data_IF_796060612017
#
_entry.id   IF_796060612017
#
_cell.length_a   1.000
_cell.length_b   1.000
_cell.length_c   1.000
_cell.angle_alpha   90.00
_cell.angle_beta   90.00
_cell.angle_gamma   90.00
#
_symmetry.space_group_name_H-M   'P 1'
#
loop_
_entity.id
_entity.type
_entity.pdbx_description
1 polymer ?
#
# COMPACT_ATOMS: atom_id res chain seq x y z
N UNK A 1 -26.27 9.58 -20.29
CA UNK A 1 -25.18 11.10 -20.17
C UNK A 1 -25.26 11.75 -18.79
N UNK A 2 -25.08 11.49 -17.62
CA UNK A 2 -25.76 12.67 -16.44
C UNK A 2 -24.64 13.42 -16.64
N UNK A 3 -24.50 14.99 -16.74
CA UNK A 3 -23.71 15.69 -16.71
C UNK A 3 -23.55 16.24 -14.91
N UNK A 4 -22.47 15.87 -14.45
CA UNK A 4 -22.05 16.12 -13.39
C UNK A 4 -21.91 17.30 -13.18
N UNK A 5 -23.33 17.96 -12.06
CA UNK A 5 -23.45 19.72 -12.14
C UNK A 5 -22.49 19.93 -10.90
N UNK A 6 -21.14 20.27 -11.08
CA UNK A 6 -20.12 20.98 -10.54
C UNK A 6 -20.64 22.04 -9.52
N UNK A 7 -20.61 21.78 -8.25
CA UNK A 7 -21.38 22.85 -7.42
C UNK A 7 -20.56 24.63 -7.62
N UNK A 8 -21.45 25.23 -7.63
CA UNK A 8 -21.24 26.76 -8.03
C UNK A 8 -19.76 27.41 -6.86
N UNK A 9 -19.97 26.66 -5.57
CA UNK A 9 -19.28 26.95 -4.87
C UNK A 9 -17.48 26.10 -5.03
N UNK A 10 -17.63 24.97 -5.39
CA UNK A 10 -16.70 24.14 -5.97
C UNK A 10 -15.72 24.96 -7.29
N UNK A 11 -17.07 25.41 -8.30
CA UNK A 11 -16.03 25.98 -9.46
C UNK A 11 -15.29 27.20 -8.86
N UNK A 12 -15.87 28.13 -7.98
CA UNK A 12 -15.43 29.40 -8.06
C UNK A 12 -14.31 28.97 -6.59
N UNK A 13 -14.42 28.36 -5.90
CA UNK A 13 -13.25 27.63 -5.25
C UNK A 13 -12.17 26.98 -5.40
N UNK A 14 -12.54 26.31 -7.08
CA UNK A 14 -11.28 25.76 -8.24
C UNK A 14 -10.83 27.09 -8.79
N UNK A 15 -11.20 28.19 -8.89
CA UNK A 15 -10.81 29.43 -9.59
C UNK A 15 -9.95 29.97 -8.76
N UNK A 16 -10.13 30.35 -6.98
CA UNK A 16 -9.11 30.37 -6.79
C UNK A 16 -8.04 29.06 -6.27
N UNK A 17 -8.23 28.74 -5.90
CA UNK A 17 -6.93 27.33 -5.76
C UNK A 17 -6.30 27.51 -7.11
N UNK A 18 -6.74 27.52 -8.06
CA UNK A 18 -6.24 27.45 -9.25
C UNK A 18 -4.78 29.00 -9.00
N UNK A 19 -5.38 29.90 -8.57
CA UNK A 19 -4.32 31.33 -8.83
C UNK A 19 -3.64 31.22 -7.70
N UNK A 20 -3.76 29.98 -6.84
CA UNK A 20 -3.23 29.64 -5.12
C UNK A 20 -1.91 28.35 -5.01
N UNK A 21 -2.92 27.28 -5.92
CA UNK A 21 -2.15 26.03 -5.27
C UNK A 21 -1.88 25.19 -6.64
N UNK A 22 -2.75 25.31 -7.37
CA UNK A 22 -2.49 24.65 -9.00
C UNK A 22 -1.50 24.97 -9.28
N UNK A 23 -0.59 26.54 -9.34
CA UNK A 23 0.59 26.95 -9.52
C UNK A 23 1.98 25.57 -9.39
N UNK A 24 1.51 25.14 -7.99
CA UNK A 24 2.41 24.21 -7.42
C UNK A 24 1.94 22.59 -8.58
N UNK A 25 1.27 22.08 -8.19
CA UNK A 25 0.87 20.88 -8.53
C UNK A 25 0.91 20.43 -10.60
N UNK A 26 0.19 22.36 -10.95
CA UNK A 26 0.57 21.92 -12.98
C UNK A 26 1.73 21.98 -13.14
N UNK A 27 2.69 22.75 -12.49
CA UNK A 27 3.78 22.43 -12.78
C UNK A 27 4.53 21.02 -12.24
N UNK A 28 4.24 20.66 -10.68
CA UNK A 28 4.80 19.24 -10.95
C UNK A 28 4.51 18.16 -11.77
N UNK A 29 3.81 18.54 -12.49
CA UNK A 29 2.79 17.64 -13.68
C UNK A 29 2.88 17.93 -14.78
N UNK A 30 3.36 19.04 -15.16
CA UNK A 30 3.22 19.69 -16.62
C UNK A 30 5.19 19.37 -17.38
N UNK A 31 5.88 19.60 -16.85
CA UNK A 31 7.37 19.04 -16.97
C UNK A 31 7.90 17.38 -17.00
N UNK A 32 6.78 16.68 -16.80
CA UNK A 32 6.99 15.25 -16.39
C UNK A 32 6.82 14.36 -17.03
N UNK A 33 7.07 14.59 -18.61
CA UNK A 33 6.55 13.32 -18.98
C UNK A 33 8.20 11.84 -18.91
N UNK A 34 8.68 12.71 -17.67
CA UNK A 34 9.81 12.22 -17.12
C UNK A 34 9.91 11.96 -15.45
N UNK A 35 9.78 11.22 -15.05
CA UNK A 35 10.72 11.19 -13.52
C UNK A 35 11.49 12.24 -13.29
N UNK A 36 12.61 13.02 -13.75
CA UNK A 36 13.53 14.21 -13.81
C UNK A 36 12.91 15.33 -13.66
N UNK A 37 11.90 15.13 -14.73
CA UNK A 37 10.91 16.89 -14.83
C UNK A 37 10.14 16.66 -13.20
N UNK A 38 9.58 16.21 -12.76
CA UNK A 38 9.27 16.12 -11.14
C UNK A 38 9.94 16.46 -10.59
N UNK A 39 11.06 15.53 -10.80
CA UNK A 39 12.42 16.13 -9.63
C UNK A 39 13.15 17.74 -9.51
N UNK A 40 12.95 18.04 -11.05
CA UNK A 40 13.62 19.55 -10.92
C UNK A 40 12.41 20.61 -10.76
N UNK A 41 11.20 20.09 -10.68
CA UNK A 41 10.22 20.92 -10.19
C UNK A 41 9.92 21.09 -8.61
N UNK A 42 10.17 19.81 -8.19
CA UNK A 42 10.12 19.90 -6.51
C UNK A 42 10.92 20.54 -6.12
N UNK A 43 12.12 20.80 -6.48
CA UNK A 43 13.64 21.43 -6.47
C UNK A 43 13.75 22.86 -6.54
N UNK A 44 13.15 22.83 -7.99
CA UNK A 44 12.55 24.24 -8.03
C UNK A 44 11.43 25.32 -7.62
N UNK A 45 10.37 24.94 -7.32
CA UNK A 45 9.47 25.09 -6.81
C UNK A 45 9.88 25.24 -4.69
N UNK A 46 11.06 25.17 -4.81
CA UNK A 46 11.27 24.78 -2.97
C UNK A 46 12.33 26.35 -2.88
N UNK A 47 12.67 26.49 -4.06
CA UNK A 47 14.15 27.64 -3.99
C UNK A 47 13.09 29.05 -4.37
N UNK A 48 11.82 28.96 -5.14
CA UNK A 48 10.97 30.03 -5.17
C UNK A 48 9.63 30.21 -4.39
N UNK A 49 9.33 28.65 -3.45
CA UNK A 49 8.26 29.15 -2.42
C UNK A 49 9.13 29.68 -0.94
N UNK A 50 10.33 29.21 -1.01
CA UNK A 50 11.05 30.35 0.36
C UNK A 50 11.05 31.71 0.42
N UNK A 51 10.20 32.29 -1.05
CA UNK A 51 9.68 33.72 -1.03
C UNK A 51 8.16 33.78 -0.70
N UNK A 52 7.53 32.96 -0.96
CA UNK A 52 6.16 32.73 -0.91
C UNK A 52 5.67 31.87 -0.11
N UNK A 53 4.93 32.08 1.12
CA UNK A 53 4.58 31.44 2.47
C UNK A 53 3.28 30.18 2.54
N UNK A 54 3.63 29.38 1.37
CA UNK A 54 2.67 28.34 0.97
C UNK A 54 3.70 27.15 0.79
N UNK A 55 4.13 26.95 1.62
CA UNK A 55 5.24 25.47 2.24
C UNK A 55 4.18 24.44 2.37
N UNK A 56 4.02 23.38 1.35
CA UNK A 56 4.00 22.24 1.43
C UNK A 56 4.86 21.53 2.08
N UNK A 57 4.79 22.03 3.51
CA UNK A 57 5.98 21.08 4.79
C UNK A 57 5.88 19.69 4.68
N UNK A 58 5.12 19.08 4.03
CA UNK A 58 5.17 17.60 3.29
C UNK A 58 4.15 17.20 2.17
N UNK A 59 5.23 16.14 1.44
CA UNK A 59 4.32 15.10 0.35
C UNK A 59 3.90 14.04 0.89
N UNK A 60 2.60 13.62 0.83
CA UNK A 60 1.84 12.54 0.94
C UNK A 60 2.23 11.42 -0.40
N UNK A 61 2.34 10.55 -0.08
CA UNK A 61 2.24 9.09 -1.42
C UNK A 61 1.65 8.36 -1.12
N UNK A 62 0.62 7.38 -2.24
CA UNK A 62 0.51 5.97 -1.76
C UNK A 62 0.85 5.67 -3.00
N UNK A 63 1.20 4.42 -2.89
CA UNK A 63 1.03 3.27 -3.97
C UNK A 63 0.11 2.59 -3.96
N UNK A 64 -0.40 2.13 -5.87
CA UNK A 64 -1.62 1.34 -5.69
C UNK A 64 -0.86 0.12 -6.86
N UNK A 65 -1.78 -0.38 -6.66
CA UNK A 65 -1.86 -1.61 -7.74
C UNK A 65 -3.55 -0.98 -8.50
N UNK A 66 -3.42 -1.09 -10.01
CA UNK A 66 -4.71 -1.10 -11.13
C UNK A 66 -3.92 -1.57 -11.88
N UNK A 67 -5.71 -2.10 -12.90
CA UNK A 67 -5.47 -2.38 -14.30
C UNK A 67 -5.15 -0.97 -15.10
N UNK A 68 -5.79 0.27 -14.90
CA UNK A 68 -5.65 1.16 -15.73
C UNK A 68 -6.02 2.60 -14.49
N UNK A 69 -4.90 3.56 -14.71
CA UNK A 69 -4.70 4.83 -14.09
C UNK A 69 -6.17 5.80 -14.69
N UNK A 70 -6.43 5.62 -15.18
CA UNK A 70 -7.48 6.52 -16.27
C UNK A 70 -8.91 5.39 -15.51
N UNK A 71 -9.34 4.85 -15.67
CA UNK A 71 -10.29 3.56 -14.96
C UNK A 71 -10.03 4.08 -13.26
N UNK A 72 -8.85 4.29 -12.41
CA UNK A 72 -8.87 4.87 -11.38
C UNK A 72 -9.35 5.71 -11.33
N UNK A 73 -9.42 6.97 -12.11
CA UNK A 73 -9.28 8.29 -11.86
C UNK A 73 -10.77 8.31 -12.27
N UNK A 74 -11.56 7.52 -12.95
CA UNK A 74 -12.92 7.74 -13.48
C UNK A 74 -13.96 7.18 -12.45
N UNK A 75 -12.83 6.37 -11.02
CA UNK A 75 -13.94 6.06 -10.46
C UNK A 75 -13.69 6.53 -9.15
N UNK A 76 -12.76 7.68 -9.14
CA UNK A 76 -12.44 8.33 -8.20
C UNK A 76 -13.70 9.41 -8.06
N UNK A 77 -13.77 9.80 -9.34
CA UNK A 77 -14.78 11.24 -10.12
C UNK A 77 -15.93 10.21 -9.51
N UNK A 78 -16.52 9.02 -9.70
CA UNK A 78 -17.69 8.94 -9.29
C UNK A 78 -18.14 8.95 -7.82
N UNK A 79 -17.71 8.94 -6.99
CA UNK A 79 -17.76 8.74 -5.55
C UNK A 79 -18.97 9.39 -4.89
N UNK A 80 -20.17 9.29 -4.84
CA UNK A 80 -21.36 9.50 -4.28
C UNK A 80 -21.28 10.53 -2.98
N UNK A 81 -21.84 11.46 -3.53
CA UNK A 81 -21.98 12.47 -2.30
C UNK A 81 -20.71 13.35 -1.97
N UNK A 82 -19.57 12.89 -2.94
CA UNK A 82 -18.39 14.52 -3.14
C UNK A 82 -18.08 14.90 -4.27
N UNK A 83 -17.76 15.89 -4.45
CA UNK A 83 -17.33 16.74 -5.19
C UNK A 83 -16.23 16.59 -6.17
N UNK A 84 -16.30 16.06 -7.67
CA UNK A 84 -14.53 16.08 -7.69
C UNK A 84 -14.70 16.81 -8.96
N UNK A 85 -13.56 17.52 -9.18
CA UNK A 85 -12.77 18.31 -10.82
C UNK A 85 -11.88 17.35 -10.54
N UNK A 86 -12.01 16.45 -12.25
CA UNK A 86 -10.86 16.47 -12.94
C UNK A 86 -10.07 16.98 -13.61
N UNK A 87 -8.85 17.11 -13.67
CA UNK A 87 -7.98 17.48 -15.19
C UNK A 87 -6.91 16.69 -14.86
N UNK A 88 -6.62 16.21 -16.66
CA UNK A 88 -5.41 15.70 -17.32
C UNK A 88 -4.28 16.40 -16.97
N UNK A 89 -3.36 16.27 -16.76
CA UNK A 89 -2.49 17.31 -16.44
C UNK A 89 -1.13 16.58 -17.65
N UNK A 90 -0.79 15.58 -17.97
CA UNK A 90 0.02 14.79 -18.71
C UNK A 90 -0.29 13.53 -19.28
N UNK A 91 -0.30 12.94 -20.12
CA UNK A 91 -0.18 11.73 -20.39
C UNK A 91 -0.14 10.44 -19.08
N UNK A 92 1.08 10.97 -18.32
CA UNK A 92 0.71 9.87 -17.20
C UNK A 92 0.08 10.44 -15.68
N UNK A 93 -0.06 11.79 -15.87
CA UNK A 93 -1.01 11.80 -14.73
C UNK A 93 -2.41 13.16 -14.79
N UNK A 94 -3.09 13.11 -13.55
CA UNK A 94 -4.58 13.70 -13.54
C UNK A 94 -3.92 14.28 -12.13
N UNK A 95 -4.95 15.75 -12.16
CA UNK A 95 -5.16 16.33 -10.97
C UNK A 95 -6.86 16.31 -10.21
N UNK A 96 -6.87 15.70 -9.32
CA UNK A 96 -8.37 15.84 -9.14
C UNK A 96 -8.53 16.67 -7.64
N UNK A 97 -9.31 18.17 -7.80
CA UNK A 97 -9.75 18.77 -7.00
C UNK A 97 -10.67 17.65 -6.16
N UNK A 98 -10.60 17.61 -5.02
CA UNK A 98 -11.53 16.83 -4.18
C UNK A 98 -12.14 17.70 -2.78
N UNK A 99 -13.81 17.39 -2.92
CA UNK A 99 -14.27 18.27 -2.18
C UNK A 99 -15.22 16.95 -1.27
N UNK A 100 -14.93 16.87 -0.08
CA UNK A 100 -16.40 16.04 0.62
C UNK A 100 -17.01 16.67 1.27
N UNK A 101 -18.05 16.04 1.82
CA UNK A 101 -18.99 16.90 2.58
C UNK A 101 -18.89 17.57 4.11
N UNK A 102 -18.56 18.70 4.06
CA UNK A 102 -18.16 19.36 5.31
C UNK A 102 -16.60 19.41 5.65
N UNK A 103 -16.12 19.72 4.66
CA UNK A 103 -14.54 19.66 4.65
C UNK A 103 -13.98 20.44 3.62
N UNK A 104 -12.79 21.56 3.37
CA UNK A 104 -12.34 21.86 2.77
C UNK A 104 -11.88 21.13 1.58
N UNK A 105 -11.62 21.77 0.25
CA UNK A 105 -11.29 21.32 -1.05
C UNK A 105 -9.51 20.70 -0.71
N UNK A 106 -9.62 19.44 -1.62
CA UNK A 106 -7.78 19.59 -1.71
C UNK A 106 -7.25 18.34 -2.84
N UNK A 107 -5.96 19.12 -3.07
CA UNK A 107 -5.94 18.29 -4.49
C UNK A 107 -5.20 16.69 -4.37
N UNK A 108 -5.58 15.71 -4.90
CA UNK A 108 -5.09 14.63 -5.46
C UNK A 108 -4.50 14.57 -6.42
N UNK A 109 -2.97 14.24 -7.07
CA UNK A 109 -2.74 13.91 -7.75
C UNK A 109 -2.45 12.46 -8.10
N UNK A 110 -3.00 11.87 -9.27
CA UNK A 110 -2.67 10.32 -9.49
C UNK A 110 -2.03 10.54 -11.14
N UNK A 111 -0.44 9.60 -10.73
CA UNK A 111 0.56 9.61 -11.04
C UNK A 111 1.06 8.28 -11.44
N UNK A 112 0.64 7.94 -12.55
CA UNK A 112 1.13 6.47 -12.87
C UNK A 112 2.62 6.26 -12.91
N UNK A 113 2.96 5.12 -12.35
CA UNK A 113 4.36 5.09 -12.17
C UNK A 113 4.97 4.35 -13.72
N UNK A 114 6.51 4.01 -13.78
CA UNK A 114 6.91 4.01 -15.35
C UNK A 114 6.31 2.19 -15.28
N UNK A 115 6.21 1.57 -15.09
CA UNK A 115 6.01 0.23 -14.62
C UNK A 115 4.18 0.14 -14.71
N UNK A 116 3.94 -0.48 -15.83
CA UNK A 116 2.72 -0.39 -15.89
C UNK A 116 1.56 -0.99 -15.21
N UNK A 117 0.71 -0.58 -14.56
CA UNK A 117 -0.11 -1.05 -13.34
C UNK A 117 0.08 -0.80 -12.14
N UNK A 118 1.04 -0.06 -11.96
CA UNK A 118 1.15 1.00 -10.54
C UNK A 118 1.19 2.39 -11.10
N UNK A 119 0.72 2.91 -9.86
CA UNK A 119 0.05 4.39 -9.61
C UNK A 119 0.51 5.02 -8.45
N UNK A 120 0.57 5.84 -8.20
CA UNK A 120 1.14 7.16 -7.22
C UNK A 120 -0.08 7.59 -7.26
N UNK A 121 -0.34 7.47 -5.90
CA UNK A 121 -1.91 9.32 -5.53
C UNK A 121 -0.86 9.99 -4.49
N UNK A 122 -1.26 11.58 -4.61
CA UNK A 122 0.56 12.13 -3.99
C UNK A 122 -0.81 13.19 -3.46
N UNK A 123 -0.36 13.90 -2.75
CA UNK A 123 -1.08 15.46 -2.17
C UNK A 123 -0.40 15.76 -0.80
N UNK A 124 -0.29 16.90 -0.80
CA UNK A 124 0.36 18.20 0.34
C UNK A 124 -0.60 17.73 1.70
N UNK A 125 -1.35 17.11 1.87
CA UNK A 125 -2.24 17.24 2.93
C UNK A 125 -1.53 16.05 3.91
N UNK A 126 -1.31 16.69 5.17
CA UNK A 126 -1.30 15.11 6.11
C UNK A 126 -1.92 13.74 6.30
N UNK A 127 -1.01 13.07 6.46
CA UNK A 127 -1.74 11.51 6.40
C UNK A 127 -2.93 11.48 7.38
N UNK A 128 -2.67 12.13 8.66
CA UNK A 128 -3.47 12.57 9.62
C UNK A 128 -4.77 13.13 9.73
N UNK A 129 -4.75 13.92 8.79
CA UNK A 129 -6.01 14.54 8.23
C UNK A 129 -6.64 13.67 7.88
N UNK A 130 -8.58 14.31 8.35
CA UNK A 130 -9.62 13.21 8.19
C UNK A 130 -10.27 12.96 6.81
N UNK A 131 -9.42 13.66 5.97
CA UNK A 131 -9.22 13.56 3.99
C UNK A 131 -9.10 12.81 3.40
N UNK A 132 -7.48 12.14 4.31
CA UNK A 132 -6.78 10.54 3.41
C UNK A 132 -7.39 9.28 3.80
N UNK A 133 -8.16 9.47 5.78
CA UNK A 133 -8.29 8.59 5.53
C UNK A 133 -9.97 8.19 5.12
N UNK A 134 -10.73 9.30 4.13
CA UNK A 134 -11.97 8.69 3.02
C UNK A 134 -11.51 8.63 1.87
N UNK A 135 -10.24 8.72 1.64
CA UNK A 135 -9.54 8.56 0.47
C UNK A 135 -9.16 6.90 0.22
N UNK A 136 -8.54 6.50 1.84
CA UNK A 136 -8.40 5.08 1.87
C UNK A 136 -9.66 4.05 2.39
N UNK A 137 -10.39 4.51 2.79
CA UNK A 137 -11.00 4.03 2.77
C UNK A 137 -12.57 3.66 1.35
N UNK A 138 -12.47 4.84 0.75
CA UNK A 138 -12.46 4.79 -0.50
C UNK A 138 -11.65 3.84 -1.96
N UNK A 139 -10.58 3.82 -1.38
CA UNK A 139 -9.83 3.01 -2.35
C UNK A 139 -9.65 1.07 -1.83
N UNK A 140 -10.19 1.06 -0.46
CA UNK A 140 -10.08 -0.15 0.15
C UNK A 140 -11.50 -0.98 -0.72
N UNK A 141 -12.57 -0.06 -1.19
CA UNK A 141 -14.03 -0.51 -1.72
C UNK A 141 -13.98 -0.38 -2.99
N UNK A 142 -12.50 0.30 -4.03
CA UNK A 142 -12.29 0.10 -5.23
C UNK A 142 -11.93 -1.14 -5.64
N UNK A 143 -12.71 -1.10 -7.14
CA UNK A 143 -12.59 -2.53 -8.02
C UNK A 143 -11.08 -1.51 -8.99
N UNK A 144 -11.20 -0.72 -9.01
CA UNK A 144 -9.82 -0.26 -9.94
C UNK A 144 -8.52 0.02 -8.87
N UNK A 145 -8.31 -0.09 -7.72
CA UNK A 145 -7.03 -0.63 -7.05
C UNK A 145 -6.91 -1.05 -6.08
N UNK A 146 -5.88 -1.57 -5.66
CA UNK A 146 -5.53 -2.15 -4.48
C UNK A 146 -4.39 -1.63 -4.07
N UNK A 147 -4.31 -1.28 -2.87
CA UNK A 147 -3.06 -1.27 -1.50
C UNK A 147 -1.80 -2.03 -2.04
N UNK A 148 -0.43 -1.42 -2.09
CA UNK A 148 0.75 -2.21 -1.83
C UNK A 148 1.30 -2.92 -0.70
N UNK A 149 1.22 -3.85 0.03
CA UNK A 149 1.97 -4.60 0.76
C UNK A 149 3.82 -4.35 1.19
N UNK A 150 4.59 -3.49 1.71
CA UNK A 150 5.61 -3.72 2.35
C UNK A 150 6.05 -4.72 3.18
N UNK A 151 6.64 -5.50 3.00
CA UNK A 151 7.45 -6.14 4.02
C UNK A 151 8.37 -5.83 5.28
N UNK A 152 8.63 -6.63 6.01
CA UNK A 152 9.79 -5.99 7.26
C UNK A 152 11.36 -5.91 6.27
N UNK A 153 11.53 -7.25 5.34
CA UNK A 153 12.45 -7.11 3.83
C UNK A 153 12.36 -5.88 2.84
N UNK A 154 11.30 -5.07 2.52
CA UNK A 154 11.19 -3.68 1.76
C UNK A 154 11.44 -2.99 2.47
N UNK A 155 11.44 -3.17 3.89
CA UNK A 155 11.65 -1.77 4.53
C UNK A 155 12.86 -1.53 4.81
N UNK A 156 13.82 -2.95 5.12
CA UNK A 156 15.33 -2.80 4.96
C UNK A 156 16.04 -2.30 3.52
N UNK A 157 15.41 -2.96 2.53
CA UNK A 157 16.03 -2.62 1.67
C UNK A 157 16.05 -1.11 1.18
N UNK A 158 14.95 -0.57 1.25
CA UNK A 158 14.36 0.79 1.34
C UNK A 158 15.54 1.82 2.42
N UNK A 159 15.64 1.11 3.03
CA UNK A 159 16.82 1.88 4.15
C UNK A 159 18.22 1.89 3.71
N UNK A 160 18.78 0.00 3.07
CA UNK A 160 20.29 0.15 2.65
C UNK A 160 20.14 1.19 1.76
N UNK A 161 19.12 1.61 0.68
CA UNK A 161 19.38 2.35 -0.37
C UNK A 161 19.62 3.65 0.22
N UNK A 162 18.83 3.97 1.12
CA UNK A 162 19.00 5.26 1.74
C UNK A 162 20.47 5.97 2.40
N UNK A 163 20.88 4.64 3.03
CA UNK A 163 21.85 4.41 4.03
C UNK A 163 23.09 4.74 2.43
N UNK A 164 23.59 4.85 1.14
CA UNK A 164 24.30 5.00 0.01
C UNK A 164 24.61 6.54 0.58
N UNK A 165 23.82 6.99 0.55
CA UNK A 165 23.81 8.54 0.57
C UNK A 165 23.84 9.48 1.69
N UNK A 166 24.58 8.54 3.06
CA UNK A 166 25.10 9.17 3.83
C UNK A 166 24.57 8.11 5.50
N UNK A 167 24.95 8.86 6.23
CA UNK A 167 24.39 8.06 7.78
C UNK A 167 22.92 7.80 8.04
N UNK A 168 22.52 6.81 7.83
CA UNK A 168 20.71 6.79 7.97
C UNK A 168 20.46 6.54 9.73
N UNK A 169 19.78 7.13 10.22
CA UNK A 169 19.13 7.22 11.31
C UNK A 169 17.36 7.00 11.47
N UNK A 170 16.94 6.58 12.52
CA UNK A 170 15.37 6.05 12.74
C UNK A 170 15.38 7.12 13.95
N UNK A 171 14.21 7.62 13.91
CA UNK A 171 13.54 8.70 14.85
C UNK A 171 12.60 7.97 15.48
N UNK A 172 11.53 7.51 14.57
CA UNK A 172 10.32 7.04 15.50
C UNK A 172 10.22 5.68 14.54
N UNK A 173 9.91 4.49 15.53
CA UNK A 173 9.33 3.34 14.74
C UNK A 173 8.38 2.43 15.38
N UNK A 174 7.31 2.13 14.80
CA UNK A 174 5.87 1.45 15.30
C UNK A 174 5.97 0.11 14.57
N UNK A 175 5.46 -0.99 15.83
CA UNK A 175 5.16 -1.92 15.26
C UNK A 175 4.09 -2.41 15.62
N UNK A 176 3.32 -3.57 15.54
CA UNK A 176 1.71 -4.73 15.88
C UNK A 176 3.09 -5.86 16.50
N UNK A 177 2.55 -6.26 17.49
CA UNK A 177 3.12 -7.80 18.10
C UNK A 177 1.71 -8.41 17.48
N UNK A 178 2.19 -10.01 17.85
CA UNK A 178 1.94 -10.93 17.60
C UNK A 178 0.45 -11.36 18.78
N UNK A 179 0.32 -10.61 19.83
CA UNK A 179 -1.13 -10.99 21.04
C UNK A 179 -1.74 -9.26 20.45
N UNK A 180 -1.53 -8.52 19.16
CA UNK A 180 -1.94 -7.50 19.54
C UNK A 180 -1.71 -5.99 19.68
N UNK A 181 -0.47 -5.99 20.73
CA UNK A 181 -0.52 -4.85 21.20
C UNK A 181 0.89 -4.12 20.28
N UNK A 182 0.38 -3.24 20.34
CA UNK A 182 0.80 -2.00 19.99
C UNK A 182 2.72 -1.68 20.31
N UNK A 183 3.60 -1.72 19.87
CA UNK A 183 4.90 -0.53 20.11
C UNK A 183 5.11 0.88 19.74
N UNK A 184 4.99 1.64 20.43
CA UNK A 184 5.61 2.91 19.44
C UNK A 184 7.04 3.36 20.27
N UNK A 185 7.92 3.59 19.56
CA UNK A 185 9.72 3.55 19.59
C UNK A 185 9.86 4.87 19.48
N UNK A 186 10.25 5.72 20.25
CA UNK A 186 11.04 6.86 19.60
C UNK A 186 12.33 7.16 20.00
N UNK A 187 13.27 7.63 19.33
CA UNK A 187 14.82 7.58 19.40
C UNK A 187 15.38 8.80 19.55
N UNK A 188 16.11 9.50 20.55
CA UNK A 188 16.35 10.69 20.51
C UNK A 188 17.69 10.77 19.34
N UNK A 189 17.49 12.44 18.96
CA UNK A 189 17.82 12.83 18.03
C UNK A 189 19.55 12.33 18.64
N UNK A 190 20.72 12.32 19.16
CA UNK A 190 21.99 11.77 19.86
C UNK A 190 22.42 10.67 19.51
N UNK A 191 20.91 9.54 19.39
CA UNK A 191 21.28 8.01 19.46
C UNK A 191 20.43 7.66 18.35
N UNK A 192 20.36 8.01 17.15
CA UNK A 192 19.57 7.34 16.66
C UNK A 192 19.97 5.91 16.10
N UNK A 193 19.59 4.75 15.59
CA UNK A 193 20.03 3.72 15.67
C UNK A 193 19.69 3.27 13.96
N UNK A 194 20.85 2.73 13.10
CA UNK A 194 20.15 2.24 11.68
C UNK A 194 18.98 1.56 11.94
N UNK A 195 18.57 1.65 10.79
CA UNK A 195 17.05 0.93 10.76
C UNK A 195 17.61 -1.03 10.96
N UNK A 196 18.75 -1.06 10.53
CA UNK A 196 18.55 -2.76 11.60
C UNK A 196 18.60 -2.89 12.60
N UNK A 197 19.17 -1.97 13.20
CA UNK A 197 19.68 -1.83 14.72
C UNK A 197 18.30 -1.32 15.47
N UNK A 198 17.03 -0.59 14.61
CA UNK A 198 15.94 -0.34 15.44
C UNK A 198 15.22 -1.83 15.35
N UNK A 199 14.95 -2.32 14.14
CA UNK A 199 14.28 -3.62 14.16
C UNK A 199 14.92 -4.66 14.82
N UNK A 200 16.17 -5.06 14.98
CA UNK A 200 16.49 -5.56 16.16
C UNK A 200 16.25 -5.40 17.37
N UNK A 201 15.74 -4.18 17.99
CA UNK A 201 14.93 -3.64 19.09
C UNK A 201 13.65 -3.84 19.55
N UNK A 202 13.31 -4.39 18.47
CA UNK A 202 11.88 -5.24 18.34
C UNK A 202 11.60 -6.16 18.63
N UNK A 203 10.66 -7.00 19.19
CA UNK A 203 10.13 -8.45 19.22
C UNK A 203 9.96 -8.74 17.96
N UNK A 204 10.67 -10.17 17.89
CA UNK A 204 10.78 -11.04 16.53
C UNK A 204 9.40 -11.20 16.22
N UNK A 205 8.26 -11.15 17.25
CA UNK A 205 6.96 -11.55 16.63
C UNK A 205 6.37 -10.40 16.41
N UNK A 206 6.75 -9.05 16.17
CA UNK A 206 6.28 -8.08 16.11
C UNK A 206 6.57 -7.92 14.34
N UNK A 207 5.20 -7.25 13.65
CA UNK A 207 5.10 -6.40 12.70
C UNK A 207 5.84 -5.11 12.58
N UNK A 208 6.34 -4.40 11.34
CA UNK A 208 6.47 -3.24 11.09
C UNK A 208 5.57 -2.46 10.97
N UNK A 209 5.39 -1.65 11.49
CA UNK A 209 3.89 -0.54 10.69
C UNK A 209 4.25 0.63 10.05
N UNK A 210 5.42 1.54 10.69
CA UNK A 210 5.88 2.77 10.37
C UNK A 210 6.96 2.73 10.73
N UNK A 211 8.14 3.64 9.77
CA UNK A 211 9.54 3.72 10.21
C UNK A 211 9.14 5.76 10.02
N UNK A 212 9.75 6.46 10.96
CA UNK A 212 10.26 7.91 10.21
C UNK A 212 12.13 7.72 10.07
N UNK A 213 12.22 7.72 9.51
CA UNK A 213 14.26 7.70 8.66
C UNK A 213 14.52 8.96 8.39
N UNK A 214 15.84 9.78 8.18
CA UNK A 214 16.07 10.47 7.62
C UNK A 214 18.34 10.21 7.77
N UNK A 215 18.58 10.98 6.14
CA UNK A 215 19.85 10.67 6.03
C UNK A 215 20.53 11.94 6.18
N UNK A 216 21.01 12.32 7.46
CA UNK A 216 21.32 14.01 8.04
C UNK A 216 20.40 15.08 7.65
N UNK A 217 21.20 15.91 6.71
CA UNK A 217 20.12 17.38 6.40
C UNK A 217 19.70 16.76 4.88
N UNK A 218 19.69 15.33 4.44
CA UNK A 218 19.21 15.12 2.81
C UNK A 218 18.29 14.71 2.55
N UNK A 219 17.46 13.96 3.36
CA UNK A 219 16.03 13.29 3.22
C UNK A 219 15.60 12.69 4.60
N UNK A 220 14.80 13.20 4.89
CA UNK A 220 13.43 13.05 5.98
C UNK A 220 12.39 12.40 5.15
N UNK A 221 11.79 11.30 5.91
CA UNK A 221 10.96 10.46 5.30
C UNK A 221 10.22 9.39 6.19
N UNK A 222 8.63 9.56 6.19
CA UNK A 222 7.78 9.06 7.34
C UNK A 222 7.28 7.37 5.62
N UNK A 223 7.79 6.02 6.51
CA UNK A 223 7.53 5.05 5.69
C UNK A 223 6.31 4.00 6.13
N UNK A 224 5.43 3.57 5.59
CA UNK A 224 4.06 3.00 6.16
C UNK A 224 4.16 1.57 5.87
N UNK A 225 3.49 0.45 6.12
CA UNK A 225 3.65 -0.94 5.67
C UNK A 225 2.65 -0.36 4.40
N UNK A 226 1.69 -0.03 4.33
CA UNK A 226 0.80 -0.32 3.10
C UNK A 226 1.05 0.95 1.87
N UNK A 227 2.13 0.99 1.68
CA UNK A 227 2.75 1.29 0.57
C UNK A 227 2.58 3.13 0.40
N UNK A 228 2.18 3.43 1.85
CA UNK A 228 2.68 5.08 2.16
C UNK A 228 3.69 5.59 2.22
N UNK A 229 4.18 6.47 2.10
CA UNK A 229 5.64 7.42 2.05
C UNK A 229 5.29 9.07 2.23
N UNK A 230 5.65 9.17 3.10
CA UNK A 230 5.95 10.90 3.15
C UNK A 230 6.80 11.32 3.18
N UNK A 231 7.38 12.26 2.52
CA UNK A 231 8.58 13.19 2.26
C UNK A 231 8.44 14.22 2.99
N UNK A 232 9.31 14.25 4.12
CA UNK A 232 9.34 16.16 4.73
C UNK A 232 10.19 17.00 4.18
N UNK A 233 10.99 15.99 3.96
CA UNK A 233 12.65 17.59 3.64
C UNK A 233 13.83 16.80 2.92
N UNK A 234 14.21 17.35 2.22
CA UNK A 234 15.53 16.73 1.68
C UNK A 234 15.78 17.08 0.24
N UNK A 235 16.34 15.77 -0.63
CA UNK A 235 16.25 15.89 -2.03
C UNK A 235 15.15 14.98 -2.46
N UNK A 236 14.23 15.43 -3.64
CA UNK A 236 13.61 14.23 -4.04
C UNK A 236 13.65 13.66 -4.78
N UNK A 237 15.25 13.83 -5.74
CA UNK A 237 15.89 13.07 -6.58
C UNK A 237 15.85 11.60 -5.46
N UNK A 238 16.54 11.37 -4.39
CA UNK A 238 17.11 10.54 -3.69
C UNK A 238 15.67 9.72 -3.18
N UNK A 239 14.98 11.11 -2.75
CA UNK A 239 13.53 10.04 -2.59
C UNK A 239 12.87 9.30 -3.56
N UNK A 240 12.68 9.69 -4.71
CA UNK A 240 12.45 8.89 -5.92
C UNK A 240 13.45 7.84 -5.98
N UNK A 241 14.40 7.92 -5.96
CA UNK A 241 15.09 6.56 -6.64
C UNK A 241 15.35 5.26 -5.37
N UNK A 242 15.12 6.01 -4.12
CA UNK A 242 15.58 4.94 -2.85
C UNK A 242 14.06 4.39 -2.41
N UNK A 243 13.41 5.32 -2.61
CA UNK A 243 11.80 5.23 -1.88
C UNK A 243 11.02 4.70 -2.97
N UNK A 244 10.49 5.50 -3.95
CA UNK A 244 9.23 5.03 -4.80
C UNK A 244 9.83 4.05 -5.71
N UNK A 245 10.77 4.05 -6.78
CA UNK A 245 11.02 3.02 -7.13
C UNK A 245 11.03 1.76 -6.45
N UNK A 246 11.77 1.47 -5.28
CA UNK A 246 11.79 0.48 -4.61
C UNK A 246 10.26 0.08 -4.50
N UNK A 247 9.59 0.88 -3.69
CA UNK A 247 8.21 0.57 -3.81
C UNK A 247 7.19 0.19 -5.00
N UNK A 248 7.74 0.71 -6.00
CA UNK A 248 7.47 0.28 -7.69
C UNK A 248 7.79 -1.10 -7.87
N UNK A 249 8.79 -1.42 -7.40
CA UNK A 249 9.71 -2.76 -7.97
C UNK A 249 8.54 -4.25 -6.89
N UNK A 250 8.10 -3.75 -5.41
CA UNK A 250 7.90 -4.04 -4.66
C UNK A 250 5.98 -4.39 -4.96
N UNK A 251 5.35 -3.30 -5.71
CA UNK A 251 4.50 -3.62 -6.64
C UNK A 251 4.10 -4.41 -7.72
N UNK A 252 5.12 -4.30 -8.63
CA UNK A 252 5.41 -5.31 -9.47
C UNK A 252 5.70 -6.61 -9.30
N UNK A 253 6.82 -7.27 -8.40
CA UNK A 253 6.66 -8.42 -7.75
C UNK A 253 4.85 -9.12 -7.23
N UNK A 254 4.76 -8.20 -6.34
CA UNK A 254 3.31 -8.54 -6.03
C UNK A 254 1.82 -8.39 -6.74
N UNK A 255 1.97 -7.46 -8.01
CA UNK A 255 1.30 -7.95 -9.50
C UNK A 255 1.73 -9.32 -9.95
N UNK A 256 3.02 -9.58 -10.58
CA UNK A 256 3.48 -11.02 -11.06
C UNK A 256 2.72 -12.01 -10.28
N UNK A 257 3.08 -11.81 -8.92
CA UNK A 257 2.73 -12.84 -7.63
C UNK A 257 1.35 -13.44 -7.68
N UNK A 258 0.41 -12.70 -8.06
CA UNK A 258 -0.70 -12.29 -8.31
C UNK A 258 -1.67 -12.66 -9.06
N UNK A 259 -0.73 -12.48 -10.23
CA UNK A 259 -1.35 -12.63 -11.53
C UNK A 259 -1.50 -14.44 -11.59
N UNK A 260 -2.01 -14.78 -13.18
CA UNK A 260 -2.36 -15.80 -13.71
C UNK A 260 -3.23 -17.10 -12.02
N UNK A 261 -3.77 -16.54 -11.16
CA UNK A 261 -3.97 -17.71 -9.93
C UNK A 261 -5.28 -17.59 -10.07
N UNK A 262 -6.20 -17.40 -11.48
CA UNK A 262 -7.56 -18.09 -11.29
C UNK A 262 -7.72 -19.35 -11.95
N UNK A 263 -8.17 -20.24 -10.69
CA UNK A 263 -8.30 -21.27 -11.38
C UNK A 263 -9.22 -21.95 -12.53
N UNK A 264 -8.51 -22.64 -13.14
CA UNK A 264 -9.03 -23.44 -14.65
C UNK A 264 -9.36 -24.78 -14.57
N UNK A 265 -10.46 -25.26 -14.93
CA UNK A 265 -10.74 -26.78 -15.06
C UNK A 265 -9.66 -27.59 -15.60
N UNK A 266 -8.96 -27.12 -16.77
CA UNK A 266 -8.10 -28.20 -17.50
C UNK A 266 -6.68 -27.50 -17.19
N UNK A 267 -6.10 -26.73 -16.17
CA UNK A 267 -5.02 -26.32 -16.10
C UNK A 267 -4.60 -26.23 -14.61
N UNK A 268 -3.39 -26.72 -14.26
CA UNK A 268 -2.20 -26.81 -12.67
C UNK A 268 -2.49 -26.02 -12.15
N UNK A 269 -2.82 -25.84 -11.03
CA UNK A 269 -3.74 -24.82 -9.66
C UNK A 269 -2.40 -24.41 -9.77
N UNK A 270 -1.74 -23.21 -9.85
CA UNK A 270 -0.68 -22.11 -9.42
C UNK A 270 -0.39 -22.66 -7.83
N UNK A 271 0.67 -22.53 -7.44
CA UNK A 271 1.01 -22.27 -6.13
C UNK A 271 0.07 -21.56 -5.79
N UNK A 272 -0.31 -21.46 -3.90
CA UNK A 272 -0.43 -20.48 -2.77
C UNK A 272 -0.10 -19.18 -2.80
N UNK A 273 -0.24 -18.31 -2.45
CA UNK A 273 0.39 -17.17 -2.15
C UNK A 273 0.65 -17.54 -0.37
N UNK A 274 1.46 -17.78 -0.05
CA UNK A 274 1.72 -17.88 1.70
C UNK A 274 1.84 -17.08 1.91
N UNK A 275 1.58 -16.30 3.12
CA UNK A 275 1.37 -14.93 4.14
C UNK A 275 2.46 -15.83 5.49
N UNK A 276 3.43 -15.28 5.75
CA UNK A 276 4.81 -15.45 6.55
C UNK A 276 3.99 -14.76 8.07
N UNK A 277 3.96 -15.55 9.01
CA UNK A 277 3.60 -15.31 10.45
C UNK A 277 4.78 -15.34 11.40
N UNK A 278 4.83 -14.60 12.68
CA UNK A 278 5.31 -15.08 13.72
C UNK A 278 5.34 -16.45 14.07
N UNK A 279 6.55 -17.03 14.19
CA UNK A 279 6.17 -18.36 15.20
C UNK A 279 5.32 -18.92 15.91
N UNK A 280 4.37 -20.17 15.42
CA UNK A 280 3.23 -20.15 16.74
C UNK A 280 2.40 -19.37 16.63
N UNK A 281 2.09 -18.45 15.78
CA UNK A 281 0.81 -17.79 15.61
C UNK A 281 -0.27 -18.29 15.95
N UNK A 282 -0.40 -19.07 15.04
CA UNK A 282 -1.78 -19.81 15.21
C UNK A 282 -1.62 -21.26 16.14
N UNK A 283 -0.76 -21.30 17.42
CA UNK A 283 -0.89 -22.45 18.47
C UNK A 283 -1.69 -22.63 18.96
N UNK A 284 -3.12 -21.60 19.27
CA UNK A 284 -3.91 -21.42 19.93
C UNK A 284 -4.96 -21.54 18.84
N UNK A 285 -6.32 -22.19 19.07
CA UNK A 285 -7.46 -22.19 18.64
C UNK A 285 -8.31 -21.37 18.59
N UNK A 286 -8.05 -20.11 19.71
CA UNK A 286 -8.43 -18.80 20.14
C UNK A 286 -8.27 -17.56 19.20
N UNK A 287 -6.72 -18.11 18.75
CA UNK A 287 -6.66 -17.24 17.66
C UNK A 287 -7.28 -17.28 16.06
N UNK A 288 -7.58 -18.61 15.62
CA UNK A 288 -7.97 -18.80 14.54
C UNK A 288 -9.77 -18.18 14.58
N UNK A 289 -9.81 -18.80 15.99
CA UNK A 289 -11.32 -17.95 15.82
C UNK A 289 -11.29 -16.48 15.60
N UNK A 290 -10.76 -15.45 16.31
CA UNK A 290 -10.43 -14.41 16.30
C UNK A 290 -10.12 -14.02 14.76
N UNK A 291 -9.46 -14.79 14.00
CA UNK A 291 -8.60 -14.18 12.58
C UNK A 291 -10.69 -14.51 11.70
N UNK A 292 -11.09 -15.75 12.24
CA UNK A 292 -12.10 -16.07 11.26
C UNK A 292 -13.84 -14.75 11.85
N UNK A 293 -13.58 -13.83 12.90
CA UNK A 293 -14.51 -13.25 13.43
C UNK A 293 -13.86 -11.81 12.55
N UNK A 294 -12.75 -11.68 12.98
CA UNK A 294 -11.98 -10.56 11.99
C UNK A 294 -12.53 -10.12 10.74
N UNK A 295 -11.83 -11.26 9.79
CA UNK A 295 -11.85 -11.35 8.52
C UNK A 295 -13.61 -11.42 8.35
N UNK A 296 -14.50 -11.82 8.41
CA UNK A 296 -16.14 -11.69 8.52
C UNK A 296 -16.54 -10.45 8.67
N UNK A 297 -16.07 -9.66 9.24
CA UNK A 297 -16.04 -8.34 9.82
C UNK A 297 -16.38 -7.15 8.40
N UNK A 298 -15.44 -7.82 7.87
CA UNK A 298 -15.37 -7.04 6.47
C UNK A 298 -16.33 -6.80 5.83
N UNK A 299 -16.80 -5.77 5.48
CA UNK A 299 -18.39 -5.33 5.16
C UNK A 299 -18.73 -6.06 3.45
N UNK A 300 -17.04 -6.41 2.35
CA UNK A 300 -17.58 -6.48 1.22
C UNK A 300 -17.08 -7.70 0.81
N UNK A 301 -16.72 -8.86 2.16
CA UNK A 301 -16.36 -10.39 2.21
C UNK A 301 -17.43 -10.86 2.84
N UNK A 302 -17.91 -11.81 2.34
CA UNK A 302 -18.40 -13.05 2.48
C UNK A 302 -17.23 -14.17 2.89
N UNK A 303 -17.29 -14.60 4.52
CA UNK A 303 -16.18 -15.98 4.68
C UNK A 303 -17.01 -16.91 5.40
N UNK A 304 -17.00 -18.15 4.61
CA UNK A 304 -17.47 -19.62 4.73
C UNK A 304 -16.67 -20.26 5.63
N UNK A 305 -16.58 -21.18 6.79
CA UNK A 305 -15.72 -21.96 7.31
C UNK A 305 -16.05 -23.44 6.21
N UNK A 306 -15.40 -23.67 5.66
CA UNK A 306 -14.98 -25.07 5.03
C UNK A 306 -14.98 -25.97 5.94
N UNK A 307 -13.79 -25.87 6.89
CA UNK A 307 -13.09 -27.11 7.73
C UNK A 307 -12.64 -26.00 9.03
N UNK A 308 -12.27 -27.09 9.98
CA UNK A 308 -11.44 -26.50 11.50
C UNK A 308 -10.28 -27.13 11.79
N UNK A 309 -10.38 -28.30 11.61
CA UNK A 309 -9.30 -30.07 12.13
C UNK A 309 -9.33 -31.11 11.18
N UNK A 310 -8.00 -30.95 11.19
CA UNK A 310 -6.35 -30.64 11.62
C UNK A 310 -6.32 -29.41 11.26
N UNK A 311 -6.64 -28.76 10.22
CA UNK A 311 -6.63 -27.38 9.75
C UNK A 311 -7.75 -26.48 9.18
N UNK A 312 -7.51 -25.42 9.34
CA UNK A 312 -8.47 -24.49 8.49
C UNK A 312 -8.50 -24.02 7.44
N UNK A 313 -9.33 -24.36 6.62
CA UNK A 313 -10.14 -23.93 5.50
C UNK A 313 -11.09 -23.11 5.81
N UNK A 314 -11.00 -21.40 4.67
CA UNK A 314 -12.00 -20.57 5.02
C UNK A 314 -12.37 -20.17 2.89
N UNK A 315 -13.23 -20.48 2.96
CA UNK A 315 -13.95 -20.33 1.04
C UNK A 315 -14.05 -18.47 1.49
N UNK A 316 -13.61 -17.91 0.41
CA UNK A 316 -13.53 -16.08 0.82
C UNK A 316 -14.46 -15.50 -0.39
N UNK A 317 -15.36 -14.82 -0.73
CA UNK A 317 -15.98 -14.20 -1.49
C UNK A 317 -15.78 -12.65 -1.29
N UNK A 318 -15.25 -12.06 -2.34
CA UNK A 318 -14.87 -10.36 -2.28
C UNK A 318 -16.27 -9.62 -3.21
N UNK A 319 -17.48 -9.31 -2.88
CA UNK A 319 -18.47 -8.85 -3.19
C UNK A 319 -18.14 -7.66 -4.47
N UNK A 320 -16.71 -6.90 -4.17
CA UNK A 320 -16.63 -5.61 -4.60
C UNK A 320 -16.05 -5.81 -6.35
N UNK A 321 -15.55 -7.39 -6.49
CA UNK A 321 -15.55 -7.80 -8.02
C UNK A 321 -15.81 -9.14 -8.49
N UNK A 322 -16.72 -9.69 -7.05
CA UNK A 322 -16.37 -11.58 -7.59
C UNK A 322 -15.65 -12.09 -7.64
N UNK A 323 -14.48 -12.05 -6.86
CA UNK A 323 -13.47 -12.56 -6.81
C UNK A 323 -13.88 -13.92 -5.87
N UNK A 324 -12.89 -14.89 -6.31
CA UNK A 324 -13.56 -16.04 -5.06
C UNK A 324 -12.00 -16.36 -4.89
N UNK A 325 -11.56 -17.09 -3.28
CA UNK A 325 -10.79 -17.50 -2.76
C UNK A 325 -10.54 -18.68 -1.89
N UNK A 326 -9.83 -19.25 -1.80
CA UNK A 326 -9.48 -20.69 -0.79
C UNK A 326 -8.17 -20.29 0.13
N UNK A 327 -9.19 -19.94 1.51
CA UNK A 327 -7.70 -19.38 2.73
C UNK A 327 -7.59 -20.39 3.84
N UNK A 328 -6.44 -21.33 3.60
CA UNK A 328 -5.78 -21.97 4.61
C UNK A 328 -5.17 -21.75 5.76
N UNK A 329 -5.13 -22.10 6.77
CA UNK A 329 -4.24 -22.28 7.85
C UNK A 329 -3.88 -23.90 8.46
N UNK A 330 -2.70 -23.89 7.67
CA UNK A 330 -2.22 -25.40 7.92
C UNK A 330 -0.47 -25.44 8.62
N UNK A 331 -0.26 -24.40 8.89
CA UNK A 331 0.83 -24.65 10.10
C UNK A 331 0.65 -23.33 10.81
N UNK A 332 1.20 -23.05 11.96
CA UNK A 332 0.94 -21.95 13.02
C UNK A 332 1.69 -20.82 12.82
N UNK A 333 2.02 -20.60 11.38
CA UNK A 333 3.12 -19.55 11.23
C UNK A 333 2.85 -19.21 9.67
N UNK A 334 2.04 -19.87 8.80
CA UNK A 334 1.50 -19.69 7.53
C UNK A 334 0.00 -19.47 7.09
N UNK A 335 -0.36 -18.58 6.67
CA UNK A 335 -1.83 -18.13 5.73
C UNK A 335 -1.32 -18.37 4.32
N UNK A 336 -1.93 -19.55 3.65
CA UNK A 336 -2.05 -19.59 2.46
C UNK A 336 -3.46 -19.19 2.05
N UNK A 337 -3.23 -18.50 0.29
CA UNK A 337 -4.08 -17.76 -0.50
C UNK A 337 -4.13 -18.75 -1.59
N UNK A 338 -5.04 -19.18 -1.94
CA UNK A 338 -5.32 -19.74 -3.66
C UNK A 338 -6.69 -19.17 -4.27
N UNK A 339 -5.93 -18.73 -5.31
CA UNK A 339 -7.31 -18.10 -6.36
C UNK A 339 -8.28 -19.17 -6.44
N UNK A 340 -9.37 -18.86 -6.32
CA UNK A 340 -11.02 -19.00 -6.91
C UNK A 340 -11.30 -19.17 -8.09
N UNK A 341 -12.37 -19.99 -9.05
CA UNK A 341 -12.64 -19.57 -10.07
C UNK A 341 -12.98 -18.68 -10.76
N UNK A 342 -13.00 -17.61 -9.85
CA UNK A 342 -12.99 -15.83 -10.25
C UNK A 342 -11.89 -15.14 -9.39
N UNK A 343 -10.72 -14.64 -9.90
CA UNK A 343 -9.73 -13.90 -8.78
C UNK A 343 -9.35 -13.09 -10.03
N UNK A 344 -9.71 -11.86 -9.43
CA UNK A 344 -8.65 -10.52 -10.18
C UNK A 344 -7.20 -10.52 -9.31
N UNK A 345 -6.43 -9.95 -9.82
CA UNK A 345 -5.18 -9.42 -8.98
C UNK A 345 -5.35 -8.07 -8.19
N UNK A 346 -6.47 -7.35 -8.63
CA UNK A 346 -7.25 -6.21 -7.42
C UNK A 346 -7.58 -7.29 -5.90
N UNK A 347 -8.59 -8.11 -6.64
CA UNK A 347 -9.31 -8.56 -5.74
C UNK A 347 -7.68 -9.53 -4.68
N UNK A 348 -6.96 -10.09 -5.44
CA UNK A 348 -5.75 -11.32 -4.34
C UNK A 348 -5.21 -9.85 -3.73
N UNK A 349 -4.71 -8.58 -4.20
CA UNK A 349 -4.26 -7.93 -3.27
C UNK A 349 -4.84 -6.95 -2.21
N UNK A 350 -6.62 -7.45 -2.32
CA UNK A 350 -7.37 -6.74 -1.23
C UNK A 350 -7.28 -7.58 -0.26
N UNK A 351 -7.91 -9.00 -0.77
CA UNK A 351 -7.78 -10.03 0.31
C UNK A 351 -6.13 -10.12 1.00
N UNK A 352 -5.28 -10.45 0.38
CA UNK A 352 -4.06 -10.44 1.24
C UNK A 352 -3.73 -9.05 2.06
N UNK A 353 -4.24 -7.57 1.68
CA UNK A 353 -3.94 -6.62 2.08
C UNK A 353 -4.79 -6.49 3.62
N UNK A 354 -5.75 -7.20 3.34
CA UNK A 354 -6.99 -7.48 4.85
C UNK A 354 -6.10 -8.20 5.51
N UNK A 355 -5.91 -9.57 5.63
CA UNK A 355 -5.35 -10.50 6.15
C UNK A 355 -3.99 -10.07 6.58
N UNK A 356 -3.29 -9.16 6.13
CA UNK A 356 -1.88 -8.35 6.72
C UNK A 356 -1.96 -7.58 7.46
N UNK A 357 -3.39 -6.90 7.47
CA UNK A 357 -3.71 -5.89 8.08
C UNK A 357 -4.23 -6.28 9.81
N UNK A 358 -4.58 -7.84 9.85
CA UNK A 358 -5.18 -8.52 10.71
C UNK A 358 -4.50 -9.34 11.57
N UNK A 359 -3.81 -9.28 10.61
CA UNK A 359 -2.15 -10.28 11.10
C UNK A 359 -1.01 -9.78 11.19
N UNK A 360 -0.15 -10.03 12.40
CA UNK A 360 1.15 -9.92 12.24
C UNK A 360 1.81 -10.34 10.97
N UNK A 361 1.84 -9.86 9.65
CA UNK A 361 2.47 -10.64 8.50
C UNK A 361 3.92 -10.58 8.40
N UNK A 362 4.96 -10.65 8.09
CA UNK A 362 5.78 -10.08 7.65
C UNK A 362 6.86 -9.93 6.48
N UNK A 363 5.98 -11.53 5.48
CA UNK A 363 6.21 -11.42 4.51
C UNK A 363 5.04 -12.05 3.57
N UNK A 364 5.31 -11.63 2.13
CA UNK A 364 4.50 -12.29 1.34
C UNK A 364 5.16 -12.97 0.05
N UNK A 365 4.74 -14.25 -0.01
CA UNK A 365 5.65 -14.97 -1.47
C UNK A 365 4.95 -15.95 -1.91
N UNK A 366 5.38 -16.74 -3.31
CA UNK A 366 4.61 -18.17 -3.18
C UNK A 366 5.28 -18.94 -2.54
N UNK A 367 4.55 -20.11 -2.43
CA UNK A 367 4.27 -20.72 -1.76
C UNK A 367 5.37 -21.98 -2.55
N UNK A 368 6.61 -22.09 -1.72
CA UNK A 368 7.46 -23.48 -3.00
C UNK A 368 6.50 -24.69 -2.57
N UNK A 369 5.83 -25.56 -3.25
CA UNK A 369 5.71 -26.40 -3.09
C UNK A 369 6.96 -27.44 -3.30
N UNK A 370 6.95 -28.25 -1.83
CA UNK A 370 7.76 -29.42 -1.90
C UNK A 370 7.89 -30.09 -2.67
N UNK A 371 8.51 -30.79 -3.92
CA UNK A 371 8.27 -32.17 -4.67
C UNK A 371 7.81 -32.96 -3.60
N UNK A 372 6.41 -33.47 -3.97
CA UNK A 372 5.76 -34.39 -3.54
C UNK A 372 7.04 -35.93 -4.02
N UNK A 373 7.74 -36.04 -2.51
CA UNK A 373 8.84 -37.82 -3.14
C UNK A 373 7.65 -38.35 -3.87
N UNK A 374 8.73 -39.47 -4.89
CA UNK A 374 7.77 -40.04 -5.75
C UNK A 374 7.15 -41.10 -4.81
N UNK A 375 5.78 -41.53 -5.49
CA UNK A 375 4.66 -42.69 -4.86
C UNK A 375 5.94 -44.17 -4.16
N UNK A 376 6.81 -44.28 -4.30
CA UNK A 376 7.59 -45.01 -3.66
C UNK A 376 8.59 -44.74 -2.84
N UNK A 377 8.93 -43.05 -2.60
CA UNK A 377 9.38 -42.65 -1.31
C UNK A 377 8.69 -42.70 0.07
N UNK A 378 6.96 -42.46 -1.18
CA UNK A 378 5.80 -42.02 0.68
C UNK A 378 5.64 -43.87 0.76
N UNK A 379 5.71 -44.92 0.20
CA UNK A 379 5.93 -46.29 0.87
C UNK A 379 7.02 -46.91 1.19
N UNK A 380 8.03 -46.09 0.89
CA UNK A 380 9.14 -46.53 2.05
C UNK A 380 9.73 -45.86 3.14
N UNK A 381 8.83 -44.79 3.54
CA UNK A 381 8.65 -44.04 4.45
C UNK A 381 6.78 -45.16 5.45
N UNK A 382 6.36 -45.97 4.99
CA UNK A 382 4.89 -46.19 5.41
C UNK A 382 4.81 -48.13 5.95
N UNK A 383 6.35 -48.59 5.80
CA UNK A 383 6.31 -49.84 6.09
C UNK A 383 7.55 -50.13 7.44
#
# INVERSE_FOLDING_TARGET
>A
MSRSTVSPSLARRAELLAVEQLPFFDRLLWDSDSPVGLVDFVMGGRRSAAHESVAADQLTFWTLLTPDSDALTDRLVMVGGTSVLSRRTSSVSHALLIEFPRTDPFVLAVWAAETSGVVHLLSSVPVSDGRWKRVERWISNTTAGAKVFLSDGDFLRIGDRMAEFGVMGVSKLTARSGDGSSLNRGFPSRRQPSLLEAVGMVDRNSQLRTVLMHVGDVLSIHLRRLAGATFYSGDFSIFYDCVLREIEATATRQRTLFSGRTRHVNVPIAPPVSITLPDGFFGNRAQSGEFIGALSSISHLAVATVHRNPYLHLAVSDYTDGSTFDVFVTSDDEVDVHGGFTSSVEGFARLVTHITDLLPATDIREKRLEPVGSLEELVALGG
#
